data_IF_676071996884
#
_entry.id   IF_676071996884
#
_cell.length_a   1.000
_cell.length_b   1.000
_cell.length_c   1.000
_cell.angle_alpha   90.00
_cell.angle_beta   90.00
_cell.angle_gamma   90.00
#
_symmetry.space_group_name_H-M   'P 1'
#
loop_
_entity.id
_entity.type
_entity.pdbx_description
1 polymer ?
#
# COMPACT_ATOMS: atom_id res chain seq x y z
N UNK A 1 -18.18 -13.27 -11.39
CA UNK A 1 -16.75 -13.03 -10.76
C UNK A 1 -16.10 -13.90 -10.83
N UNK A 2 -14.78 -13.19 -10.82
CA UNK A 2 -13.25 -13.93 -11.33
C UNK A 2 -12.92 -14.48 -9.65
N UNK A 3 -12.43 -15.33 -9.42
CA UNK A 3 -12.43 -15.91 -8.22
C UNK A 3 -10.88 -15.77 -7.58
N UNK A 4 -10.17 -14.93 -7.92
CA UNK A 4 -9.25 -14.52 -7.43
C UNK A 4 -9.42 -13.05 -6.35
N UNK A 5 -10.52 -12.44 -6.71
CA UNK A 5 -10.84 -11.37 -5.98
C UNK A 5 -10.71 -11.60 -4.29
N UNK A 6 -10.99 -12.99 -4.17
CA UNK A 6 -10.78 -13.59 -2.42
C UNK A 6 -9.23 -13.45 -1.76
N UNK A 7 -8.46 -13.22 -2.83
CA UNK A 7 -7.01 -13.01 -2.53
C UNK A 7 -6.45 -11.73 -2.17
N UNK A 8 -7.56 -10.87 -1.40
CA UNK A 8 -7.78 -9.36 -0.69
C UNK A 8 -6.76 -9.33 0.14
N UNK A 9 -6.61 -10.12 0.69
CA UNK A 9 -5.76 -10.12 1.86
C UNK A 9 -4.31 -10.57 1.96
N UNK A 10 -4.05 -11.16 0.79
CA UNK A 10 -2.59 -12.04 0.54
C UNK A 10 -1.68 -10.71 0.47
N UNK A 11 -2.11 -9.66 -0.36
CA UNK A 11 -1.13 -8.44 -0.59
C UNK A 11 -1.14 -7.22 0.99
N UNK A 12 -2.12 -7.87 1.31
CA UNK A 12 -2.13 -6.75 3.09
C UNK A 12 -1.26 -7.27 3.84
N UNK A 13 -1.17 -8.65 3.76
CA UNK A 13 -0.19 -9.59 4.70
C UNK A 13 1.07 -9.72 4.06
N UNK A 14 1.55 -9.51 3.20
CA UNK A 14 2.50 -9.19 2.41
C UNK A 14 3.16 -8.18 2.84
N UNK A 15 2.21 -6.66 2.65
CA UNK A 15 2.58 -5.24 3.20
C UNK A 15 2.92 -5.57 4.64
N UNK A 16 1.97 -6.10 5.35
CA UNK A 16 2.28 -5.37 6.99
C UNK A 16 3.60 -6.65 7.69
N UNK A 17 3.79 -7.66 6.76
CA UNK A 17 4.87 -8.43 6.75
C UNK A 17 6.12 -7.38 6.96
N UNK A 18 6.16 -7.17 5.67
CA UNK A 18 7.33 -6.50 5.34
C UNK A 18 7.69 -5.20 6.29
N UNK A 19 6.63 -4.46 6.49
CA UNK A 19 6.42 -3.02 7.28
C UNK A 19 6.90 -3.61 8.61
N UNK A 20 6.35 -4.53 9.79
CA UNK A 20 6.61 -5.23 10.70
C UNK A 20 7.72 -5.60 10.88
N UNK A 21 8.62 -6.44 10.14
CA UNK A 21 9.86 -6.66 9.94
C UNK A 21 11.06 -6.01 9.82
N UNK A 22 11.07 -5.33 8.91
CA UNK A 22 11.91 -4.09 8.23
C UNK A 22 11.90 -2.60 8.70
N UNK A 23 10.92 -2.16 9.27
CA UNK A 23 10.86 -0.79 9.51
C UNK A 23 11.71 -0.68 11.08
N UNK A 24 11.99 0.65 10.85
CA UNK A 24 12.40 1.02 12.15
C UNK A 24 11.56 0.80 13.62
N UNK A 25 12.32 1.25 14.85
CA UNK A 25 11.50 0.79 16.14
C UNK A 25 10.80 1.71 16.17
N UNK A 26 10.82 2.60 16.04
CA UNK A 26 10.54 3.94 16.17
C UNK A 26 8.76 4.45 16.14
N UNK A 27 8.25 3.60 15.29
CA UNK A 27 7.12 3.57 14.77
C UNK A 27 5.58 3.37 16.09
N UNK A 28 4.69 3.97 15.31
CA UNK A 28 3.73 4.15 16.47
C UNK A 28 3.02 2.51 17.19
N UNK A 29 3.33 1.56 16.39
CA UNK A 29 3.18 0.10 17.28
C UNK A 29 3.92 -0.09 17.89
N UNK A 30 5.31 0.00 17.44
CA UNK A 30 6.48 -0.33 18.61
C UNK A 30 6.18 0.48 19.58
N UNK A 31 5.40 2.04 19.96
CA UNK A 31 5.32 2.41 21.03
C UNK A 31 3.92 1.83 21.59
N UNK A 32 3.02 1.65 21.03
CA UNK A 32 1.78 1.34 22.08
C UNK A 32 2.08 -0.31 22.52
N UNK A 33 2.61 -0.95 21.72
CA UNK A 33 2.59 -2.73 21.92
C UNK A 33 3.92 -3.16 22.96
N UNK A 34 4.92 -2.13 22.79
CA UNK A 34 6.38 -2.36 22.90
C UNK A 34 7.15 -2.74 21.30
N UNK A 35 8.45 -3.09 21.97
CA UNK A 35 9.14 -3.41 20.68
C UNK A 35 9.14 -5.25 20.71
N UNK A 36 7.77 -5.72 20.16
CA UNK A 36 7.73 -7.10 19.54
C UNK A 36 8.59 -7.69 18.77
N UNK A 37 9.26 -6.61 17.71
CA UNK A 37 10.17 -7.39 16.96
C UNK A 37 10.81 -6.28 16.62
N UNK A 38 12.16 -7.07 16.71
CA UNK A 38 13.93 -5.94 16.09
C UNK A 38 13.74 -6.25 15.20
N UNK A 39 14.44 -5.38 13.88
CA UNK A 39 14.31 -5.12 12.37
C UNK A 39 15.47 -6.38 11.87
N UNK A 40 15.27 -7.16 11.33
CA UNK A 40 15.59 -8.27 10.88
C UNK A 40 16.84 -7.61 9.96
N UNK A 41 16.96 -6.68 9.43
CA UNK A 41 18.32 -5.59 8.43
C UNK A 41 17.39 -4.53 8.62
N UNK A 42 18.49 -3.60 7.91
CA UNK A 42 18.59 -2.12 7.42
C UNK A 42 18.39 -2.44 5.63
N UNK A 43 17.70 -1.57 5.29
CA UNK A 43 17.51 -1.55 3.61
C UNK A 43 18.71 -0.86 2.95
N UNK A 44 19.46 -0.83 2.79
CA UNK A 44 21.17 -0.69 2.07
C UNK A 44 21.09 -0.15 0.64
N UNK A 45 20.49 -1.08 -0.47
CA UNK A 45 20.24 -0.82 -1.78
C UNK A 45 19.33 -0.33 -2.39
N UNK A 46 19.14 0.73 -3.05
CA UNK A 46 18.29 1.56 -3.58
C UNK A 46 16.61 0.61 -3.52
N UNK A 47 16.47 -0.81 -4.38
CA UNK A 47 15.70 -1.95 -4.69
C UNK A 47 15.49 -2.39 -3.59
N UNK A 48 16.20 -2.87 -2.16
CA UNK A 48 15.90 -2.40 -0.39
C UNK A 48 15.17 -1.49 -0.16
N UNK A 49 15.47 -0.30 -0.27
CA UNK A 49 14.76 0.59 0.11
C UNK A 49 13.30 0.85 -0.04
N UNK A 50 13.04 0.77 -1.74
CA UNK A 50 11.88 0.64 -2.14
C UNK A 50 10.76 -0.46 -1.66
N UNK A 51 11.35 -1.88 -1.39
CA UNK A 51 10.90 -2.93 -1.17
C UNK A 51 9.70 -2.60 0.79
N UNK A 52 10.74 -2.05 1.07
CA UNK A 52 11.04 -2.05 2.74
C UNK A 52 9.63 -0.50 2.88
N UNK A 53 10.36 0.64 2.05
CA UNK A 53 9.58 2.27 2.30
C UNK A 53 8.20 2.01 1.43
N UNK A 54 8.38 1.85 0.16
CA UNK A 54 7.13 2.22 -0.54
C UNK A 54 6.48 1.17 -0.67
N UNK A 55 6.47 -0.24 -1.51
CA UNK A 55 6.03 -1.54 -1.58
C UNK A 55 5.17 -2.06 -0.69
N UNK A 56 4.82 -1.72 0.76
CA UNK A 56 3.84 -1.62 1.24
C UNK A 56 2.81 -1.04 1.25
N UNK A 57 3.18 0.08 1.06
CA UNK A 57 1.57 1.01 0.99
C UNK A 57 0.88 0.51 -0.57
N UNK A 58 1.57 0.60 -1.70
CA UNK A 58 1.46 -0.27 -3.21
C UNK A 58 0.42 -1.58 -2.61
N UNK A 59 0.89 -2.33 -1.80
CA UNK A 59 -0.16 -3.50 -1.66
C UNK A 59 -1.22 -3.03 -0.66
N UNK A 60 -1.05 -2.30 -0.06
CA UNK A 60 -1.90 -2.19 0.59
C UNK A 60 -3.27 -1.51 0.00
N UNK A 61 -3.20 -0.49 -0.85
CA UNK A 61 -3.44 -0.29 -2.37
C UNK A 61 -4.05 -1.46 -2.78
N UNK A 62 -3.19 -2.47 -3.44
CA UNK A 62 -3.86 -3.09 -4.36
C UNK A 62 -4.41 -3.94 -3.47
N UNK A 63 -4.07 -4.32 -1.86
CA UNK A 63 -5.26 -5.15 -0.93
C UNK A 63 -6.96 -4.52 -1.41
N UNK A 64 -7.15 -3.07 -1.06
CA UNK A 64 -8.34 -2.32 -0.96
C UNK A 64 -8.55 -2.29 -2.48
N UNK A 65 -8.39 -2.17 -4.09
CA UNK A 65 -9.03 -2.19 -4.91
C UNK A 65 -9.89 -4.09 -4.90
N UNK A 66 -8.83 -4.58 -4.76
CA UNK A 66 -9.07 -5.90 -4.58
C UNK A 66 -10.29 -6.24 -3.82
N UNK A 67 -10.43 -5.82 -2.55
CA UNK A 67 -11.58 -5.80 -1.62
C UNK A 67 -12.93 -5.53 -2.32
N UNK A 68 -13.14 -4.19 -2.72
CA UNK A 68 -13.93 -3.25 -2.89
C UNK A 68 -14.50 -4.20 -4.54
N UNK A 69 -13.70 -4.88 -5.26
CA UNK A 69 -14.73 -5.73 -6.44
C UNK A 69 -14.78 -6.88 -5.52
N UNK A 70 -14.16 -7.52 -4.66
CA UNK A 70 -14.93 -8.79 -3.77
C UNK A 70 -16.18 -8.56 -3.14
N UNK A 71 -16.35 -7.70 -2.42
CA UNK A 71 -17.95 -6.90 -1.43
C UNK A 71 -18.75 -6.35 -2.55
N UNK A 72 -18.30 -5.95 -3.77
CA UNK A 72 -19.92 -5.26 -4.51
C UNK A 72 -19.96 -6.26 -5.81
N UNK A 73 -18.83 -7.12 -6.02
CA UNK A 73 -19.37 -7.92 -6.54
C UNK A 73 -19.88 -7.82 -8.53
N UNK A 74 -19.85 -6.37 -8.87
CA UNK A 74 -19.77 -5.70 -10.28
C UNK A 74 -18.87 -4.85 -10.61
N UNK A 75 -18.60 -4.72 -11.83
CA UNK A 75 -18.07 -3.70 -12.57
C UNK A 75 -18.48 -2.46 -13.15
N UNK A 76 -19.29 -2.25 -12.40
CA UNK A 76 -19.77 -0.37 -12.60
C UNK A 76 -18.98 0.33 -12.34
N UNK A 77 -18.92 1.56 -13.20
CA UNK A 77 -18.38 2.85 -12.97
C UNK A 77 -17.78 3.14 -11.48
N UNK A 78 -19.05 3.28 -10.87
CA UNK A 78 -19.18 3.37 -9.70
C UNK A 78 -18.51 2.66 -8.27
N UNK A 79 -17.98 1.28 -8.69
CA UNK A 79 -17.32 0.08 -7.90
C UNK A 79 -15.71 0.68 -8.44
N UNK A 80 -15.73 0.91 -9.71
CA UNK A 80 -14.01 1.55 -10.42
C UNK A 80 -13.68 2.82 -9.41
N UNK A 81 -14.85 3.87 -9.07
CA UNK A 81 -14.69 4.83 -8.46
C UNK A 81 -14.13 4.39 -6.67
N UNK A 82 -14.97 3.66 -6.36
CA UNK A 82 -14.69 3.60 -4.95
C UNK A 82 -13.07 2.40 -4.74
N UNK A 83 -13.13 1.13 -5.62
CA UNK A 83 -11.71 0.94 -5.91
C UNK A 83 -10.57 2.02 -5.81
N UNK A 84 -10.98 3.20 -6.32
CA UNK A 84 -9.37 4.25 -6.16
C UNK A 84 -9.62 5.16 -5.02
N UNK A 85 -10.50 5.15 -4.01
CA UNK A 85 -10.31 5.80 -2.74
C UNK A 85 -9.43 5.54 -2.04
N UNK A 86 -8.54 4.62 -1.68
CA UNK A 86 -7.30 4.54 -1.14
C UNK A 86 -5.94 5.07 -2.06
N UNK A 87 -5.75 4.64 -2.88
CA UNK A 87 -4.97 4.88 -4.13
C UNK A 87 -4.74 6.41 -4.12
N UNK A 88 -6.40 7.36 -4.46
CA UNK A 88 -6.25 8.57 -4.25
C UNK A 88 -5.83 9.14 -3.25
N UNK A 89 -6.12 8.83 -2.10
CA UNK A 89 -5.80 9.91 -0.69
C UNK A 89 -4.04 9.28 -0.42
N UNK A 90 -3.47 7.79 -1.07
CA UNK A 90 -1.63 7.83 -1.08
C UNK A 90 -1.44 9.07 -2.60
N UNK A 91 -1.53 9.36 -2.95
CA UNK A 91 -1.09 10.31 -4.30
C UNK A 91 -1.25 11.38 -4.31
N UNK A 92 -2.53 11.71 -3.55
CA UNK A 92 -2.83 13.12 -3.13
C UNK A 92 -1.64 13.18 -1.15
N UNK A 93 -1.41 12.33 -0.43
CA UNK A 93 -0.76 12.62 0.32
C UNK A 93 0.79 12.54 0.02
N UNK A 94 0.66 12.05 -0.91
CA UNK A 94 2.52 12.35 -1.60
C UNK A 94 2.89 13.41 -2.00
N UNK A 95 1.63 14.23 -2.91
CA UNK A 95 1.99 15.67 -3.64
C UNK A 95 1.83 16.86 -2.27
N UNK A 96 0.85 16.51 -1.61
CA UNK A 96 1.30 17.22 -0.29
C UNK A 96 2.45 17.37 0.05
N UNK A 97 2.80 15.95 0.29
CA UNK A 97 4.30 16.54 0.90
C UNK A 97 5.32 17.13 0.36
N UNK A 98 5.02 16.96 -1.36
CA UNK A 98 6.26 17.56 -2.22
C UNK A 98 6.15 18.89 -1.86
N UNK A 99 4.70 19.67 -1.75
CA UNK A 99 4.55 20.80 -1.35
C UNK A 99 4.47 21.68 0.35
N UNK A 100 4.88 20.62 0.95
CA UNK A 100 5.41 20.72 2.89
C UNK A 100 3.92 20.71 3.09
N UNK A 101 2.95 20.68 2.18
CA UNK A 101 1.67 20.94 3.38
C UNK A 101 1.25 20.11 4.15
N UNK A 102 1.91 19.01 4.43
CA UNK A 102 1.72 18.01 5.55
C UNK A 102 3.16 17.23 5.95
N UNK A 103 3.34 17.15 7.19
CA UNK A 103 4.06 16.80 7.49
C UNK A 103 4.94 15.08 6.09
N UNK A 104 5.89 15.10 6.25
CA UNK A 104 5.97 13.69 5.61
C UNK A 104 7.25 13.63 4.51
N UNK A 105 7.75 13.15 3.64
CA UNK A 105 9.14 13.10 2.71
C UNK A 105 8.46 12.53 1.69
N UNK A 106 8.15 13.19 0.40
CA UNK A 106 7.88 12.88 -0.54
C UNK A 106 8.73 12.08 -1.17
N UNK A 107 8.46 10.95 -1.63
CA UNK A 107 9.15 9.66 -2.54
C UNK A 107 8.35 9.35 -3.79
N UNK A 108 9.21 9.84 -5.46
CA UNK A 108 8.52 9.18 -5.88
C UNK A 108 7.96 7.77 -6.27
N UNK A 109 8.98 6.86 -5.82
CA UNK A 109 8.71 5.59 -5.59
C UNK A 109 7.08 5.46 -4.68
N UNK A 110 6.98 6.07 -3.74
CA UNK A 110 5.23 5.77 -3.17
C UNK A 110 4.18 6.02 -3.81
N UNK A 111 4.38 7.04 -5.02
CA UNK A 111 4.00 8.14 -6.02
C UNK A 111 3.88 6.73 -6.74
N UNK A 112 4.38 5.86 -7.54
CA UNK A 112 4.33 4.98 -8.15
C UNK A 112 4.04 3.77 -7.58
N UNK A 113 4.19 3.52 -6.54
CA UNK A 113 3.81 2.29 -6.20
C UNK A 113 2.16 2.09 -5.27
N UNK A 114 1.24 3.59 -5.37
CA UNK A 114 0.20 3.90 -5.29
C UNK A 114 -0.79 4.03 -6.73
N UNK A 115 -0.40 4.31 -7.74
CA UNK A 115 -0.13 4.41 -8.97
C UNK A 115 -0.30 2.67 -9.49
N UNK A 116 0.39 2.13 -9.80
CA UNK A 116 0.93 1.05 -10.29
C UNK A 116 0.12 -0.49 -9.80
N UNK A 117 0.14 -0.39 -8.35
CA UNK A 117 0.03 -1.65 -7.59
C UNK A 117 -1.14 -2.04 -7.65
N UNK A 118 -2.58 -0.69 -7.90
CA UNK A 118 -4.22 -0.91 -8.37
C UNK A 118 -4.03 -0.99 -9.53
N UNK A 119 -3.92 -0.34 -10.31
CA UNK A 119 -3.62 -0.45 -12.48
C UNK A 119 -3.46 -2.21 -12.51
N UNK A 120 -2.92 -2.55 -11.91
CA UNK A 120 -2.62 -4.13 -12.46
C UNK A 120 -4.02 -4.73 -12.24
N UNK A 121 -4.60 -4.93 -10.71
CA UNK A 121 -5.78 -5.20 -10.30
C UNK A 121 -6.72 -5.13 -11.33
N UNK A 122 -6.92 -3.37 -11.48
CA UNK A 122 -7.94 -3.37 -12.44
C UNK A 122 -7.68 -3.35 -13.88
N UNK A 123 -6.89 -3.90 -14.70
CA UNK A 123 -6.26 -4.20 -15.42
C UNK A 123 -6.67 -5.77 -15.62
N UNK A 124 -6.58 -6.26 -14.82
CA UNK A 124 -7.15 -8.07 -14.57
C UNK A 124 -8.14 -8.38 -14.07
N UNK A 125 -8.93 -7.51 -13.36
CA UNK A 125 -10.25 -7.70 -13.20
C UNK A 125 -11.27 -7.05 -14.54
N UNK A 126 -11.53 -6.09 -15.18
CA UNK A 126 -12.03 -5.79 -15.92
C UNK A 126 -11.92 -6.67 -17.38
#
# INVERSE_FOLDING_TARGET
MKTYTIYWWVPLFMGCLIYVLFRTDALIYNRLLGNIFTPLTSPVTFLEKVIVFSLPGGLWAMSYTLLIFHIRKDKTFSTIIWSFLIPIIGIVSEISQFYLLIPGTFDLMDLIMYIVSPLIIIKLII
#
